data_IF_989983934888
#
_entry.id   IF_989983934888
#
_cell.length_a   1.000
_cell.length_b   1.000
_cell.length_c   1.000
_cell.angle_alpha   90.00
_cell.angle_beta   90.00
_cell.angle_gamma   90.00
#
_symmetry.space_group_name_H-M   'P 1'
#
loop_
_entity.id
_entity.type
_entity.pdbx_description
1 polymer ?
#
# COMPACT_ATOMS: atom_id res chain seq x y z
N UNK A 1 -12.78 9.66 -6.78
CA UNK A 1 -11.17 9.80 -6.49
C UNK A 1 -10.39 8.50 -6.71
N UNK A 2 -9.30 8.89 -7.39
CA UNK A 2 -8.59 8.22 -7.98
C UNK A 2 -8.10 6.75 -7.30
N UNK A 3 -7.81 6.11 -8.17
CA UNK A 3 -7.58 4.87 -7.50
C UNK A 3 -5.97 4.79 -7.59
N UNK A 4 -5.24 4.13 -6.47
CA UNK A 4 -3.76 4.61 -6.42
C UNK A 4 -3.34 2.77 -6.39
N UNK A 5 -2.64 1.87 -6.98
CA UNK A 5 -1.86 0.44 -6.59
C UNK A 5 -0.47 0.44 -6.15
N UNK A 6 -0.26 0.40 -5.26
CA UNK A 6 0.93 0.31 -4.46
C UNK A 6 1.17 -1.22 -4.68
N UNK A 7 2.81 -1.61 -5.57
CA UNK A 7 3.20 -2.59 -5.42
C UNK A 7 4.35 -3.23 -4.57
N UNK A 8 4.28 -4.07 -3.27
CA UNK A 8 5.43 -4.27 -2.65
C UNK A 8 6.52 -5.03 -2.74
N UNK A 9 7.47 -4.80 -2.57
CA UNK A 9 8.51 -5.82 -2.28
C UNK A 9 9.13 -5.88 -0.72
N UNK A 10 9.22 -7.07 -0.28
CA UNK A 10 9.29 -6.71 1.22
C UNK A 10 10.42 -7.76 1.32
N UNK A 11 11.54 -7.36 2.44
CA UNK A 11 12.74 -7.72 3.06
C UNK A 11 12.76 -7.58 4.09
N UNK A 12 13.13 -8.73 4.66
CA UNK A 12 12.92 -8.69 6.00
C UNK A 12 12.17 -10.02 6.78
N UNK A 13 11.40 -8.82 7.63
CA UNK A 13 10.91 -10.08 8.68
C UNK A 13 8.99 -10.12 7.33
N UNK A 14 8.90 -11.38 6.61
CA UNK A 14 7.76 -11.25 5.51
C UNK A 14 6.61 -11.47 6.06
N UNK A 15 6.61 -12.13 7.13
CA UNK A 15 5.06 -12.70 8.04
C UNK A 15 4.48 -11.49 9.17
N UNK A 16 5.90 -10.50 9.46
CA UNK A 16 5.28 -9.45 10.17
C UNK A 16 5.02 -8.15 9.48
N UNK A 17 5.10 -8.60 7.78
CA UNK A 17 4.94 -7.48 7.29
C UNK A 17 3.21 -7.89 7.19
N UNK A 18 3.23 -9.03 6.64
CA UNK A 18 2.07 -9.31 5.68
C UNK A 18 0.83 -9.26 7.12
N UNK A 19 1.10 -9.40 7.87
CA UNK A 19 0.49 -8.98 9.57
C UNK A 19 -0.67 -8.22 9.85
N UNK A 20 0.71 -7.08 9.41
CA UNK A 20 0.34 -5.12 9.69
C UNK A 20 -0.34 -5.10 8.03
N UNK A 21 -0.36 -5.29 6.84
CA UNK A 21 -0.94 -5.24 5.54
C UNK A 21 -2.71 -5.51 5.58
N UNK A 22 -2.88 -6.74 6.35
CA UNK A 22 -3.98 -7.43 6.67
C UNK A 22 -4.50 -6.30 7.68
N UNK A 23 -3.49 -5.40 8.28
CA UNK A 23 -4.17 -4.43 9.43
C UNK A 23 -4.55 -2.84 8.96
N UNK A 24 -4.22 -3.16 7.99
CA UNK A 24 -4.10 -1.31 7.20
C UNK A 24 -5.49 -0.98 7.69
N UNK A 25 -5.97 0.49 8.41
CA UNK A 25 -6.96 1.03 7.97
C UNK A 25 -8.16 0.89 7.14
N UNK A 26 -9.44 0.80 6.95
CA UNK A 26 -9.81 1.13 6.06
C UNK A 26 -10.04 1.76 5.44
N UNK A 27 -9.74 3.18 6.22
CA UNK A 27 -9.99 4.66 6.14
C UNK A 27 -8.91 5.60 6.78
N UNK A 28 -8.10 6.48 6.42
CA UNK A 28 -7.29 7.17 6.96
C UNK A 28 -7.05 8.29 6.30
N UNK A 29 -7.64 9.53 6.90
CA UNK A 29 -8.09 10.53 6.06
C UNK A 29 -8.69 10.83 4.98
N UNK A 30 -8.45 11.19 3.78
CA UNK A 30 -9.53 11.19 2.51
C UNK A 30 -9.05 9.73 1.96
N UNK A 31 -8.06 8.72 2.25
CA UNK A 31 -7.36 7.45 1.85
C UNK A 31 -8.62 6.31 2.44
N UNK A 32 -8.86 5.41 1.23
CA UNK A 32 -9.78 3.79 1.55
C UNK A 32 -8.59 2.99 1.33
N UNK A 33 -7.88 1.97 1.91
CA UNK A 33 -7.63 0.75 1.77
C UNK A 33 -9.03 0.06 1.11
N UNK A 34 -9.33 -0.25 -0.61
CA UNK A 34 -10.16 -1.29 -0.77
C UNK A 34 -9.34 -2.30 -0.99
N UNK A 35 -8.30 -2.74 -1.22
CA UNK A 35 -7.83 -4.34 -1.35
C UNK A 35 -6.30 -4.79 -0.82
N UNK A 36 -5.83 -5.86 -0.41
CA UNK A 36 -4.08 -6.26 -0.04
C UNK A 36 -4.28 -7.50 -0.33
N UNK A 37 -3.84 -7.69 -1.69
CA UNK A 37 -3.57 -9.15 -2.06
C UNK A 37 -2.03 -9.56 -1.91
N UNK A 38 -1.59 -10.73 -1.47
CA UNK A 38 -0.27 -11.41 -1.22
C UNK A 38 0.06 -12.14 -2.66
N UNK A 39 1.60 -12.22 -2.69
CA UNK A 39 2.34 -13.32 -3.37
C UNK A 39 1.73 -12.82 -4.88
N UNK A 40 2.12 -11.67 -6.12
CA UNK A 40 1.10 -11.28 -6.85
C UNK A 40 2.57 -11.16 -7.57
N UNK A 41 2.83 -11.76 -9.11
CA UNK A 41 3.57 -11.08 -10.21
C UNK A 41 5.03 -10.50 -9.71
N UNK A 42 5.86 -12.11 -9.26
CA UNK A 42 7.07 -10.81 -8.72
C UNK A 42 7.34 -10.29 -7.60
N UNK A 43 5.98 -9.53 -7.35
CA UNK A 43 5.96 -8.81 -5.96
C UNK A 43 5.76 -9.81 -4.60
N UNK A 44 5.65 -9.20 -3.74
CA UNK A 44 4.80 -9.80 -2.35
C UNK A 44 4.07 -9.56 -2.19
N UNK A 45 3.52 -8.10 -2.17
CA UNK A 45 1.87 -8.06 -1.93
C UNK A 45 1.77 -6.60 -3.04
N UNK A 46 0.52 -6.18 -3.39
CA UNK A 46 -0.50 -5.37 -3.77
C UNK A 46 -1.53 -4.71 -3.06
N UNK A 47 -1.43 -3.55 -2.73
CA UNK A 47 -2.36 -2.93 -1.92
C UNK A 47 -2.70 -1.95 -3.19
N UNK A 48 -4.63 -1.64 -3.56
CA UNK A 48 -5.07 -0.86 -4.09
C UNK A 48 -6.08 -0.07 -2.94
N UNK A 49 -6.16 1.38 -3.36
CA UNK A 49 -6.54 2.15 -2.34
C UNK A 49 -7.13 3.59 -3.19
N UNK A 50 -8.10 4.30 -2.44
CA UNK A 50 -8.61 5.42 -3.13
C UNK A 50 -7.66 6.25 -2.30
N UNK A 51 -7.35 8.02 -2.49
CA UNK A 51 -6.91 8.88 -1.98
C UNK A 51 -7.49 9.88 -3.01
N UNK A 52 -7.77 11.23 -2.04
CA UNK A 52 -8.30 12.25 -2.85
C UNK A 52 -7.72 13.07 -4.26
N UNK A 53 -5.74 12.80 -3.61
CA UNK A 53 -4.99 13.45 -5.09
C UNK A 53 -3.83 12.55 -4.80
N UNK A 54 -3.12 12.84 -5.33
CA UNK A 54 -1.37 12.20 -5.12
C UNK A 54 -0.38 12.75 -3.86
N UNK A 55 -0.81 13.75 -3.44
CA UNK A 55 -0.42 13.65 -2.20
C UNK A 55 -0.42 13.44 -1.00
N UNK A 56 -1.95 12.81 -0.94
CA UNK A 56 -2.83 12.06 0.31
C UNK A 56 -2.07 10.84 0.08
N UNK A 57 -1.84 10.18 -1.12
CA UNK A 57 -1.81 8.93 -1.67
C UNK A 57 -0.36 8.39 -1.36
N UNK A 58 0.41 9.33 -1.36
CA UNK A 58 1.79 9.42 -0.79
C UNK A 58 2.49 9.67 0.85
N UNK A 59 1.57 10.44 1.61
CA UNK A 59 1.16 10.27 2.92
C UNK A 59 0.79 8.79 3.95
N UNK A 60 -0.04 8.27 2.79
CA UNK A 60 -0.57 7.05 3.53
C UNK A 60 0.63 6.41 3.37
N UNK A 61 1.16 6.01 2.00
CA UNK A 61 2.41 4.97 1.56
C UNK A 61 3.15 5.18 2.43
N UNK A 62 3.70 6.53 2.70
CA UNK A 62 5.00 6.82 4.30
C UNK A 62 4.55 6.21 5.15
N UNK A 63 3.53 6.71 5.22
CA UNK A 63 2.91 6.36 7.14
C UNK A 63 2.66 4.70 7.08
N UNK A 64 2.08 4.03 6.31
CA UNK A 64 1.37 2.55 6.59
C UNK A 64 2.57 1.71 5.78
N UNK A 65 2.93 1.49 4.49
CA UNK A 65 3.57 0.93 3.94
C UNK A 65 5.04 0.85 3.80
N UNK A 66 5.68 2.19 4.05
CA UNK A 66 7.07 2.33 4.10
C UNK A 66 7.86 2.62 5.77
N UNK A 67 7.18 3.09 6.30
CA UNK A 67 8.22 3.34 7.61
C UNK A 67 7.42 2.74 8.94
N UNK A 68 7.10 1.29 8.37
CA UNK A 68 5.96 0.61 9.68
C UNK A 68 6.98 0.16 10.62
N UNK A 69 7.99 -0.41 10.49
CA UNK A 69 8.95 -1.81 10.75
C UNK A 69 10.79 -1.48 10.69
N UNK A 70 11.63 -1.07 11.49
CA UNK A 70 12.80 -1.12 11.08
C UNK A 70 13.76 -2.10 10.84
N UNK A 71 13.00 -3.21 10.89
CA UNK A 71 13.22 -4.74 10.61
C UNK A 71 13.02 -5.61 9.13
N UNK A 72 11.63 -4.69 8.90
CA UNK A 72 11.22 -4.74 7.57
C UNK A 72 11.82 -3.31 6.79
N UNK A 73 12.16 -3.54 5.06
CA UNK A 73 12.13 -3.08 4.71
C UNK A 73 10.69 -3.09 2.97
N UNK A 74 10.25 -2.12 2.82
CA UNK A 74 9.15 -2.44 1.93
C UNK A 74 8.83 -1.44 0.99
N UNK A 75 10.00 -1.68 -0.42
CA UNK A 75 9.59 -0.92 -1.30
C UNK A 75 8.41 -0.82 -2.02
N UNK A 76 8.49 0.04 -2.94
CA UNK A 76 6.94 0.33 -3.04
C UNK A 76 6.75 1.27 -4.60
N UNK A 77 6.16 0.67 -4.92
CA UNK A 77 5.94 0.98 -6.93
C UNK A 77 4.53 1.64 -6.88
N UNK A 78 4.34 2.79 -6.89
CA UNK A 78 3.14 3.10 -7.19
C UNK A 78 2.58 3.80 -8.38
N UNK A 79 1.56 3.33 -8.82
CA UNK A 79 0.87 3.87 -10.10
C UNK A 79 -0.80 4.30 -9.29
N UNK A 80 -0.73 5.46 -10.68
CA UNK A 80 -2.87 6.29 -10.53
C UNK A 80 -3.35 5.59 -11.26
N UNK A 81 -4.25 5.26 -11.48
CA UNK A 81 -5.06 4.07 -12.42
C UNK A 81 -6.52 5.51 -12.41
N UNK A 82 -6.05 5.66 -13.74
CA UNK A 82 -7.30 6.55 -14.06
C UNK A 82 -8.59 5.66 -14.11
N UNK A 83 -9.19 5.50 -13.28
CA UNK A 83 -10.76 4.72 -14.24
C UNK A 83 -11.43 5.45 -15.15
N UNK A 84 -12.17 4.85 -16.09
CA UNK A 84 -12.41 5.87 -17.19
C UNK A 84 -13.66 6.78 -16.46
N UNK A 85 -13.71 7.90 -16.38
CA UNK A 85 -15.46 8.40 -16.15
C UNK A 85 -16.74 7.56 -16.50
#
# INVERSE_FOLDING_TARGET
>A
MPSFVALLKISGRVEGAKQRLQKLPERWLGCTTEKVIFGTGGYDAVVVFVAPDIVEANQYIDKYLRDSDPLTMIDTVTGESIRPA
#
